data_IF_124498943055
#
_entry.id   IF_124498943055
#
_cell.length_a   1.000
_cell.length_b   1.000
_cell.length_c   1.000
_cell.angle_alpha   90.00
_cell.angle_beta   90.00
_cell.angle_gamma   90.00
#
_symmetry.space_group_name_H-M   'P 1'
#
loop_
_entity.id
_entity.type
_entity.pdbx_description
1 polymer ?
#
# COMPACT_ATOMS: atom_id res chain seq x y z
N UNK A 1 43.08 49.33 -10.58
CA UNK A 1 44.50 48.50 -9.74
C UNK A 1 44.21 47.47 -9.40
N UNK A 2 45.29 46.64 -9.73
CA UNK A 2 44.68 44.81 -8.97
C UNK A 2 44.52 44.82 -7.52
N UNK A 3 43.47 43.61 -7.29
CA UNK A 3 43.82 41.95 -7.59
C UNK A 3 43.47 41.30 -7.74
N UNK A 4 43.35 40.01 -8.29
CA UNK A 4 42.86 38.70 -8.68
C UNK A 4 43.10 38.03 -7.46
N UNK A 5 42.35 37.38 -6.07
CA UNK A 5 42.82 35.66 -5.47
C UNK A 5 41.75 34.90 -5.57
N UNK A 6 41.94 33.45 -6.58
CA UNK A 6 41.02 32.28 -6.17
C UNK A 6 41.61 31.54 -4.97
N UNK A 7 41.05 31.16 -3.97
CA UNK A 7 41.02 30.28 -3.12
C UNK A 7 39.96 29.31 -3.09
N UNK A 8 40.27 28.07 -3.86
CA UNK A 8 39.92 26.69 -4.05
C UNK A 8 40.07 26.56 -2.18
N UNK A 9 39.09 26.26 -0.98
CA UNK A 9 39.58 25.28 -0.11
C UNK A 9 37.55 24.66 -0.01
N UNK A 10 37.94 23.56 -0.41
CA UNK A 10 37.55 22.17 -0.27
C UNK A 10 37.83 22.05 1.45
N UNK A 11 36.38 22.02 2.28
CA UNK A 11 36.72 21.32 3.32
C UNK A 11 34.57 20.51 3.59
N UNK A 12 34.72 19.34 3.53
CA UNK A 12 33.64 18.33 3.47
C UNK A 12 33.25 18.83 4.18
N UNK A 13 31.33 19.17 4.07
CA UNK A 13 30.25 19.11 4.84
C UNK A 13 29.48 18.50 5.41
N UNK A 14 29.93 18.14 6.57
CA UNK A 14 29.15 17.08 6.97
C UNK A 14 27.90 16.98 6.93
N UNK A 15 27.50 15.42 6.62
CA UNK A 15 26.27 14.76 7.40
C UNK A 15 24.88 15.70 7.51
N UNK A 16 24.13 15.86 6.74
CA UNK A 16 22.61 15.84 7.00
C UNK A 16 22.05 15.41 5.66
N UNK A 17 21.46 13.86 5.51
CA UNK A 17 20.67 13.34 4.66
C UNK A 17 19.41 13.76 4.97
N UNK A 18 19.15 15.32 4.69
CA UNK A 18 17.72 15.73 4.87
C UNK A 18 17.55 14.95 3.52
N UNK A 19 16.37 13.84 3.60
CA UNK A 19 15.80 13.28 2.77
C UNK A 19 14.44 13.84 2.90
N UNK A 20 14.71 15.07 2.35
CA UNK A 20 12.90 15.59 1.68
C UNK A 20 12.52 14.63 0.76
N UNK A 21 11.46 14.51 1.68
CA UNK A 21 10.39 13.96 0.76
C UNK A 21 9.72 14.69 0.12
N UNK A 22 10.02 14.41 -0.95
CA UNK A 22 8.84 15.52 -1.60
C UNK A 22 7.45 15.27 -1.32
N UNK A 23 6.68 15.60 -1.04
CA UNK A 23 5.54 15.08 -0.88
C UNK A 23 4.22 15.44 -1.78
N UNK A 24 5.17 14.89 -2.92
CA UNK A 24 4.22 14.24 -4.28
C UNK A 24 3.70 13.06 -4.47
N UNK A 25 3.64 12.08 -3.26
CA UNK A 25 3.33 10.60 -3.41
C UNK A 25 2.11 10.27 -2.36
N UNK A 26 1.25 9.88 -2.87
CA UNK A 26 0.36 9.11 -2.15
C UNK A 26 0.64 8.61 -0.95
N UNK A 27 0.12 9.00 -0.06
CA UNK A 27 0.11 8.15 1.23
C UNK A 27 0.18 6.91 1.21
N UNK A 28 0.83 6.11 2.19
CA UNK A 28 0.68 4.68 2.81
C UNK A 28 -1.19 4.16 2.37
N UNK A 29 -1.47 4.85 3.51
CA UNK A 29 -2.86 4.64 3.08
C UNK A 29 -4.13 4.61 2.27
N UNK A 30 -3.38 5.21 1.68
CA UNK A 30 -3.91 5.62 0.02
C UNK A 30 -3.51 4.25 -1.14
N UNK A 31 -2.42 4.02 -0.80
CA UNK A 31 -1.89 2.85 -1.12
C UNK A 31 -2.48 1.64 -1.05
N UNK A 32 -2.61 1.29 0.45
CA UNK A 32 -2.97 0.38 1.15
C UNK A 32 -4.86 0.04 0.24
N UNK A 33 -5.43 1.44 0.57
CA UNK A 33 -6.83 1.48 0.10
C UNK A 33 -7.17 1.04 -1.70
N UNK A 34 -6.63 1.63 -2.29
CA UNK A 34 -6.88 1.29 -3.95
C UNK A 34 -6.34 -0.06 -3.80
N UNK A 35 -5.50 -0.38 -2.87
CA UNK A 35 -4.98 -1.79 -3.13
C UNK A 35 -6.48 -3.10 -2.66
N UNK A 36 -6.74 -2.43 -1.61
CA UNK A 36 -7.91 -3.19 -1.31
C UNK A 36 -9.07 -3.26 -2.54
N UNK A 37 -9.45 -1.66 -3.22
CA UNK A 37 -10.39 -1.81 -3.88
C UNK A 37 -10.00 -2.61 -5.42
N UNK A 38 -9.42 -2.85 -5.61
CA UNK A 38 -8.30 -3.69 -6.72
C UNK A 38 -8.97 -5.05 -6.37
N UNK A 39 -8.37 -5.40 -5.70
CA UNK A 39 -8.35 -6.65 -5.35
C UNK A 39 -9.76 -7.30 -4.90
N UNK A 40 -10.90 -6.54 -4.67
CA UNK A 40 -12.31 -6.72 -4.13
C UNK A 40 -13.07 -6.70 -5.55
N UNK A 41 -12.92 -5.91 -6.66
CA UNK A 41 -13.43 -5.70 -7.57
C UNK A 41 -12.69 -6.62 -8.87
N UNK A 42 -11.29 -7.38 -8.28
CA UNK A 42 -10.90 -8.47 -9.44
C UNK A 42 -11.89 -9.57 -9.68
N UNK A 43 -11.35 -9.59 -10.88
CA UNK A 43 -12.33 -10.43 -11.47
C UNK A 43 -11.85 -12.18 -10.99
N UNK A 44 -12.87 -13.38 -11.04
CA UNK A 44 -12.38 -14.53 -10.50
C UNK A 44 -11.50 -15.37 -11.23
N UNK A 45 -10.35 -15.97 -10.61
CA UNK A 45 -8.99 -16.89 -11.93
C UNK A 45 -8.21 -16.18 -11.69
N UNK A 46 -8.17 -14.60 -11.84
CA UNK A 46 -6.74 -14.09 -11.74
C UNK A 46 -5.84 -14.19 -10.69
N UNK A 47 -4.81 -14.10 -10.78
CA UNK A 47 -3.76 -14.72 -9.54
C UNK A 47 -2.40 -13.27 -9.83
N UNK A 48 -1.74 -13.93 -8.81
CA UNK A 48 -0.73 -12.73 -8.72
C UNK A 48 -1.10 -10.95 -8.06
N UNK A 49 0.13 -10.80 -7.58
CA UNK A 49 -0.28 -9.42 -6.99
C UNK A 49 0.10 -8.29 -8.00
N UNK A 50 -1.19 -7.18 -7.79
CA UNK A 50 -1.55 -6.44 -8.98
C UNK A 50 -0.64 -5.66 -8.56
N UNK A 51 -0.03 -4.66 -9.78
CA UNK A 51 0.96 -3.89 -9.98
C UNK A 51 0.62 -2.59 -8.92
N UNK A 52 -0.93 -2.33 -8.81
CA UNK A 52 -1.31 -1.12 -7.89
C UNK A 52 -0.72 -1.65 -6.23
N UNK A 53 -0.75 -3.00 -5.96
CA UNK A 53 -0.51 -3.00 -4.82
C UNK A 53 1.13 -3.04 -4.41
N UNK A 54 2.13 -2.80 -5.31
CA UNK A 54 3.68 -3.49 -5.66
C UNK A 54 4.00 -2.51 -4.38
N UNK A 55 3.77 -1.71 -3.91
CA UNK A 55 4.49 -1.04 -2.54
C UNK A 55 3.54 -0.87 -1.10
N UNK A 56 2.95 -1.69 -1.42
CA UNK A 56 2.20 -2.87 -0.22
C UNK A 56 3.39 -3.80 0.23
N UNK A 57 3.35 -4.14 1.76
CA UNK A 57 4.05 -4.68 2.39
C UNK A 57 3.72 -5.89 2.21
N UNK A 58 4.30 -7.05 2.72
CA UNK A 58 3.72 -8.47 2.15
C UNK A 58 2.95 -8.74 3.02
N UNK A 59 3.26 -8.84 4.53
CA UNK A 59 2.49 -8.85 5.76
C UNK A 59 1.07 -8.35 5.42
N UNK A 60 1.08 -6.82 4.95
CA UNK A 60 -0.15 -6.27 4.82
C UNK A 60 -0.46 -6.44 3.24
N UNK A 61 -0.06 -7.01 2.79
CA UNK A 61 -0.99 -7.53 1.41
C UNK A 61 -1.36 -8.96 1.78
N UNK A 62 -0.79 -9.70 2.39
CA UNK A 62 -2.01 -10.80 3.15
C UNK A 62 -3.02 -10.75 3.78
N UNK A 63 -2.73 -9.84 4.53
CA UNK A 63 -3.92 -8.95 5.67
C UNK A 63 -5.23 -8.59 4.26
N UNK A 64 -4.86 -7.75 3.48
CA UNK A 64 -5.67 -7.20 2.69
C UNK A 64 -6.26 -8.22 1.50
N UNK A 65 -5.68 -8.76 0.97
CA UNK A 65 -6.04 -9.58 0.20
C UNK A 65 -7.28 -10.80 1.02
N UNK A 66 -6.46 -11.13 2.00
CA UNK A 66 -7.65 -11.80 2.71
C UNK A 66 -8.97 -10.92 3.16
N UNK A 67 -8.57 -9.50 3.71
CA UNK A 67 -9.84 -8.90 3.75
C UNK A 67 -10.93 -8.97 2.37
N UNK A 68 -10.24 -8.78 1.47
CA UNK A 68 -11.14 -8.57 0.03
C UNK A 68 -11.48 -9.28 -0.57
N UNK A 69 -10.82 -11.00 -0.07
CA UNK A 69 -11.72 -12.38 -0.12
C UNK A 69 -13.28 -12.22 0.82
N UNK A 70 -12.83 -11.82 1.45
CA UNK A 70 -13.91 -11.75 2.75
C UNK A 70 -15.54 -10.94 2.14
N UNK A 71 -14.88 -9.51 1.75
CA UNK A 71 -15.56 -8.83 1.22
C UNK A 71 -16.42 -9.55 0.12
N UNK A 72 -15.63 -9.89 -1.10
CA UNK A 72 -16.41 -10.75 -1.87
C UNK A 72 -17.12 -11.62 -1.67
N UNK A 73 -16.47 -12.36 -0.77
CA UNK A 73 -17.75 -13.74 -0.12
C UNK A 73 -18.99 -12.92 0.16
N UNK A 74 -19.35 -11.60 0.91
CA UNK A 74 -19.88 -11.32 1.45
C UNK A 74 -19.99 -11.17 2.98
N UNK A 75 -18.93 -11.53 3.62
CA UNK A 75 -19.07 -12.15 4.93
C UNK A 75 -18.39 -10.70 5.97
N UNK A 76 -18.30 -9.75 5.13
CA UNK A 76 -18.80 -8.28 5.87
C UNK A 76 -19.71 -7.64 6.34
N UNK A 77 -20.38 -7.04 6.87
CA UNK A 77 -21.21 -5.82 7.33
C UNK A 77 -21.09 -4.69 6.52
N UNK A 78 -21.78 -4.26 6.45
CA UNK A 78 -21.65 -2.50 6.06
C UNK A 78 -20.56 -1.75 5.97
N UNK A 79 -20.20 -2.17 7.42
CA UNK A 79 -19.05 -1.18 7.78
C UNK A 79 -17.74 -1.43 7.74
N UNK A 80 -18.15 -3.09 6.81
CA UNK A 80 -16.46 -3.90 6.47
C UNK A 80 -15.71 -4.66 7.53
N UNK A 81 -16.72 -4.65 8.91
CA UNK A 81 -16.37 -5.96 9.85
C UNK A 81 -16.49 -6.85 9.39
N UNK A 82 -15.95 -7.82 9.78
CA UNK A 82 -16.33 -9.54 10.09
C UNK A 82 -17.38 -9.87 10.18
N UNK A 83 -18.40 -10.80 9.45
CA UNK A 83 -19.72 -11.15 9.80
C UNK A 83 -19.82 -12.38 10.31
N UNK A 84 -19.95 -12.83 11.37
CA UNK A 84 -19.25 -14.44 11.45
C UNK A 84 -20.69 -15.72 10.86
N UNK A 85 -21.73 -14.06 11.16
CA UNK A 85 -23.20 -14.93 11.04
C UNK A 85 -23.46 -14.73 9.26
N UNK A 86 -22.40 -14.17 8.71
CA UNK A 86 -22.97 -14.04 7.37
C UNK A 86 -21.69 -15.47 5.95
N UNK A 87 -20.49 -15.35 6.98
CA UNK A 87 -19.55 -16.41 6.77
C UNK A 87 -20.34 -18.30 7.30
N UNK A 88 -20.99 -18.12 8.17
CA UNK A 88 -21.51 -19.45 8.59
C UNK A 88 -23.05 -19.83 7.43
N UNK A 89 -23.33 -18.85 6.92
CA UNK A 89 -24.71 -19.28 6.04
C UNK A 89 -24.24 -19.07 4.55
N UNK A 90 -23.07 -18.90 4.49
CA UNK A 90 -22.12 -19.32 2.96
C UNK A 90 -22.39 -20.15 2.16
N UNK A 91 -22.67 -20.88 1.36
CA UNK A 91 -23.23 -22.13 0.77
C UNK A 91 -21.82 -22.86 0.13
N UNK A 92 -20.79 -21.76 -0.36
CA UNK A 92 -19.23 -21.91 -0.07
C UNK A 92 -18.45 -22.59 0.91
N UNK A 93 -19.29 -22.80 2.23
CA UNK A 93 -18.52 -23.17 3.51
C UNK A 93 -19.14 -24.49 3.67
N UNK A 94 -20.34 -24.66 3.64
CA UNK A 94 -21.08 -26.26 3.59
C UNK A 94 -21.30 -27.15 2.48
N UNK A 95 -20.07 -26.77 1.53
CA UNK A 95 -19.98 -27.88 0.49
C UNK A 95 -18.82 -28.28 0.54
#
# INVERSE_FOLDING_TARGET
MRTTARTLTAAAITTTLVLAASGCGQSYDDIVRKCHKILVERPEGETGKPAACSDVKEEDYTVISASAAMERLGWTDKNGRFDEQKMLQDPALIR
#
